data_IF_176529199550
#
_entry.id   IF_176529199550
#
_cell.length_a   1.000
_cell.length_b   1.000
_cell.length_c   1.000
_cell.angle_alpha   90.00
_cell.angle_beta   90.00
_cell.angle_gamma   90.00
#
_symmetry.space_group_name_H-M   'P 1'
#
loop_
_entity.id
_entity.type
_entity.pdbx_description
1 polymer ?
#
# COMPACT_ATOMS: atom_id res chain seq x y z
N UNK A 1 -7.54 -20.13 -13.33
CA UNK A 1 -6.97 -20.33 -11.88
C UNK A 1 -8.03 -21.45 -11.22
N UNK A 2 -7.25 -21.68 -10.58
CA UNK A 2 -7.33 -22.95 -9.88
C UNK A 2 -8.27 -22.25 -8.09
N UNK A 3 -9.34 -22.68 -7.49
CA UNK A 3 -9.84 -22.60 -6.00
C UNK A 3 -9.24 -22.30 -5.51
N UNK A 4 -7.76 -22.26 -5.60
CA UNK A 4 -6.95 -21.97 -4.58
C UNK A 4 -7.43 -20.74 -3.50
N UNK A 5 -7.21 -20.45 -2.13
CA UNK A 5 -7.62 -19.29 -1.28
C UNK A 5 -5.98 -18.27 -1.55
N UNK A 6 -6.87 -17.31 -1.41
CA UNK A 6 -6.09 -15.82 -2.07
C UNK A 6 -5.69 -15.22 -0.80
N UNK A 7 -4.89 -14.32 -0.33
CA UNK A 7 -4.82 -13.00 0.99
C UNK A 7 -4.93 -11.52 -0.07
N UNK A 8 -5.22 -11.01 0.78
CA UNK A 8 -5.45 -9.23 0.36
C UNK A 8 -4.08 -8.98 1.38
N UNK A 9 -3.46 -8.20 0.61
CA UNK A 9 -2.53 -7.51 1.46
C UNK A 9 -2.56 -5.97 1.00
N UNK A 10 -2.99 -4.83 2.14
CA UNK A 10 -2.54 -3.56 1.40
C UNK A 10 -1.38 -2.87 2.14
N UNK A 11 -0.13 -2.69 1.08
CA UNK A 11 1.33 -2.32 1.28
C UNK A 11 1.30 -0.50 1.33
N UNK A 12 1.79 -0.26 2.42
CA UNK A 12 2.87 1.60 2.20
C UNK A 12 3.86 1.07 2.13
N UNK A 13 4.60 1.15 1.02
CA UNK A 13 5.92 1.19 0.52
C UNK A 13 6.64 2.81 0.74
N UNK A 14 7.65 2.70 1.42
CA UNK A 14 8.47 3.87 1.38
C UNK A 14 9.83 3.59 0.64
N UNK A 15 10.37 3.92 -0.05
CA UNK A 15 12.08 3.95 -0.61
C UNK A 15 12.81 5.05 -0.28
N UNK A 16 12.91 5.13 1.07
CA UNK A 16 13.99 6.42 1.36
C UNK A 16 15.36 5.90 0.93
N UNK A 17 15.65 6.54 -0.27
CA UNK A 17 17.05 6.50 -0.49
C UNK A 17 17.62 7.68 0.03
N UNK A 18 17.80 7.87 0.95
CA UNK A 18 19.04 9.05 2.30
C UNK A 18 17.63 9.75 2.70
N UNK A 19 17.52 10.09 3.86
CA UNK A 19 17.27 11.28 4.47
C UNK A 19 18.51 11.30 4.78
N UNK A 20 18.96 12.66 4.26
CA UNK A 20 20.58 13.25 5.16
C UNK A 20 20.22 13.14 6.17
N UNK A 21 20.65 12.65 7.38
CA UNK A 21 20.64 13.30 8.87
C UNK A 21 20.94 14.44 8.99
N UNK A 22 20.09 15.66 9.39
CA UNK A 22 20.39 16.61 10.41
C UNK A 22 21.97 16.04 11.35
N UNK A 23 22.74 16.88 11.09
CA UNK A 23 24.08 16.75 12.12
C UNK A 23 23.43 16.88 13.29
N UNK A 24 24.58 16.46 14.59
CA UNK A 24 23.98 16.66 15.88
C UNK A 24 23.67 18.09 15.97
N UNK A 25 22.68 18.43 16.70
CA UNK A 25 22.61 19.99 17.12
C UNK A 25 23.43 19.92 18.30
N UNK A 26 23.91 21.12 18.93
CA UNK A 26 24.77 21.18 19.97
C UNK A 26 23.44 21.33 21.17
N UNK A 27 24.06 20.22 22.70
CA UNK A 27 23.34 20.54 23.66
C UNK A 27 22.59 21.57 24.21
N UNK A 28 21.28 21.87 24.42
CA UNK A 28 20.91 22.81 25.24
C UNK A 28 20.60 22.16 26.88
N UNK A 29 21.20 22.31 27.71
CA UNK A 29 21.26 22.28 29.36
C UNK A 29 19.98 22.71 29.81
N UNK A 30 18.68 22.11 29.74
CA UNK A 30 17.29 22.34 30.22
C UNK A 30 16.49 21.17 30.48
N UNK A 31 15.46 21.63 31.66
CA UNK A 31 15.44 20.57 32.74
C UNK A 31 14.29 19.09 32.15
N UNK A 32 14.57 17.84 32.33
CA UNK A 32 14.00 16.68 32.43
C UNK A 32 12.72 16.72 31.73
N UNK A 33 12.45 15.86 30.95
CA UNK A 33 11.24 15.05 30.39
C UNK A 33 10.81 14.80 29.14
N UNK A 34 10.82 15.06 28.44
CA UNK A 34 10.69 14.44 26.71
C UNK A 34 11.93 14.16 26.14
N UNK A 35 12.12 12.48 25.97
CA UNK A 35 13.36 12.05 24.89
C UNK A 35 13.43 12.97 23.79
N UNK A 36 14.20 13.32 23.47
CA UNK A 36 14.84 14.28 22.54
C UNK A 36 14.78 13.68 20.93
N UNK A 37 13.85 12.69 21.32
CA UNK A 37 13.48 12.49 19.85
C UNK A 37 11.78 12.47 19.31
N UNK A 38 10.87 13.00 20.46
CA UNK A 38 9.86 13.61 20.63
C UNK A 38 9.16 15.08 20.33
N UNK A 39 10.41 15.36 20.08
CA UNK A 39 9.73 16.96 19.31
C UNK A 39 8.86 17.05 18.14
N UNK A 40 7.83 17.44 17.77
CA UNK A 40 6.91 17.94 17.02
C UNK A 40 7.64 17.92 15.50
N UNK A 41 7.80 16.77 14.81
CA UNK A 41 8.72 17.63 13.07
C UNK A 41 7.38 17.40 12.32
N UNK A 42 7.85 18.12 11.33
CA UNK A 42 7.72 18.29 10.07
C UNK A 42 7.63 17.33 9.50
N UNK A 43 6.28 16.39 9.46
CA UNK A 43 6.28 14.89 8.57
C UNK A 43 6.05 15.48 7.48
N UNK A 44 6.20 14.18 6.30
CA UNK A 44 5.90 14.73 4.98
C UNK A 44 4.97 13.94 4.98
N UNK A 45 4.06 14.71 4.31
CA UNK A 45 2.45 14.23 4.01
C UNK A 45 1.86 14.05 5.24
N UNK A 46 2.22 14.71 6.70
CA UNK A 46 1.20 15.06 7.55
C UNK A 46 0.60 16.23 7.73
N UNK A 47 -0.45 16.72 8.23
CA UNK A 47 -0.80 18.23 8.52
C UNK A 47 -0.05 18.56 10.15
N UNK A 48 0.87 19.54 9.92
CA UNK A 48 1.64 19.75 11.18
C UNK A 48 0.54 20.61 12.43
N UNK A 49 0.91 20.47 13.55
CA UNK A 49 1.82 19.97 13.70
C UNK A 49 2.01 18.60 14.45
N UNK A 50 2.67 17.14 13.94
CA UNK A 50 2.12 15.92 14.42
C UNK A 50 3.52 15.52 15.24
N UNK A 51 3.61 15.03 16.11
CA UNK A 51 4.69 14.23 16.98
C UNK A 51 4.66 12.61 16.54
N UNK A 52 5.84 11.87 16.11
CA UNK A 52 5.69 10.47 15.65
C UNK A 52 4.67 9.55 16.36
N UNK A 53 4.43 8.82 15.91
CA UNK A 53 3.23 7.67 16.80
C UNK A 53 4.23 7.42 17.47
N UNK A 54 5.54 7.11 17.38
CA UNK A 54 6.51 6.32 18.52
C UNK A 54 6.27 6.66 19.64
N UNK A 55 6.38 8.08 20.19
CA UNK A 55 6.07 9.04 21.35
C UNK A 55 4.71 9.08 21.79
N UNK A 56 3.90 8.13 20.95
CA UNK A 56 2.69 7.60 21.85
C UNK A 56 2.36 6.58 22.28
N UNK A 57 1.65 6.60 23.43
CA UNK A 57 0.53 5.21 23.63
C UNK A 57 -0.44 5.13 22.53
N UNK A 58 -0.62 3.66 22.13
CA UNK A 58 -1.87 3.77 21.25
C UNK A 58 -3.11 3.07 22.18
N UNK A 59 -3.82 3.86 22.15
CA UNK A 59 -5.38 3.33 23.00
C UNK A 59 -6.05 2.13 22.14
N UNK A 60 -6.13 1.19 22.95
CA UNK A 60 -6.86 0.13 22.23
C UNK A 60 -8.79 0.90 21.91
N UNK A 61 -9.00 0.36 20.53
CA UNK A 61 -10.55 0.59 20.57
C UNK A 61 -11.04 -0.63 20.21
N UNK A 62 -12.47 -0.40 19.58
CA UNK A 62 -13.37 -1.68 19.34
C UNK A 62 -12.56 -1.85 17.88
N UNK A 63 -12.87 -3.08 17.69
CA UNK A 63 -12.74 -3.61 16.24
C UNK A 63 -14.05 -2.63 14.95
N UNK A 64 -13.96 -2.17 13.62
CA UNK A 64 -14.42 -1.89 13.06
C UNK A 64 -14.83 -2.94 11.95
N UNK A 65 -14.09 -4.33 11.53
CA UNK A 65 -13.98 -5.09 10.51
C UNK A 65 -15.19 -5.77 10.69
N UNK A 66 -15.79 -5.68 9.27
CA UNK A 66 -16.99 -7.09 9.15
C UNK A 66 -16.58 -7.97 8.05
N UNK A 67 -17.33 -8.87 8.59
CA UNK A 67 -16.86 -10.39 8.13
C UNK A 67 -18.42 -11.25 7.99
N UNK A 68 -18.30 -11.80 6.25
CA UNK A 68 -19.02 -12.34 5.59
C UNK A 68 -17.95 -13.87 5.32
N UNK A 69 -18.96 -15.07 4.66
CA UNK A 69 -18.74 -15.88 4.00
C UNK A 69 -17.42 -15.63 3.04
N UNK A 70 -17.58 -14.60 2.20
CA UNK A 70 -16.06 -14.54 0.88
C UNK A 70 -15.81 -12.72 0.63
N UNK A 71 -16.32 -12.56 1.94
CA UNK A 71 -16.14 -10.84 1.77
C UNK A 71 -15.86 -10.45 3.41
N UNK A 72 -15.32 -8.99 2.92
CA UNK A 72 -14.65 -8.36 4.23
C UNK A 72 -14.70 -6.90 3.97
N UNK A 73 -14.93 -6.15 5.07
CA UNK A 73 -15.01 -4.71 5.10
C UNK A 73 -14.29 -4.17 6.06
N UNK A 74 -13.20 -2.99 6.05
CA UNK A 74 -14.01 -2.34 7.18
C UNK A 74 -13.36 -0.24 7.28
N UNK A 75 -14.43 0.30 7.98
CA UNK A 75 -14.23 1.65 7.30
C UNK A 75 -13.52 2.38 8.84
N UNK A 76 -12.75 1.24 9.63
CA UNK A 76 -11.79 2.09 10.63
C UNK A 76 -12.60 2.91 11.14
N UNK A 77 -14.19 3.23 11.44
CA UNK A 77 -14.70 4.19 12.02
C UNK A 77 -14.91 4.24 13.80
N UNK A 78 -13.88 4.08 14.25
CA UNK A 78 -13.62 3.87 15.36
C UNK A 78 -13.79 5.17 16.37
N UNK A 79 -13.70 6.37 16.16
CA UNK A 79 -13.56 7.87 16.25
C UNK A 79 -12.72 7.85 17.73
N UNK A 80 -11.23 6.86 17.40
CA UNK A 80 -10.39 7.30 17.93
C UNK A 80 -8.77 7.92 17.46
N UNK A 81 -8.12 8.81 17.98
CA UNK A 81 -7.05 9.07 17.75
C UNK A 81 -5.67 7.99 18.11
N UNK A 82 -4.77 7.62 17.27
CA UNK A 82 -3.66 6.68 17.61
C UNK A 82 -4.01 5.42 18.08
N UNK A 83 -5.12 4.22 18.04
CA UNK A 83 -5.37 3.33 18.19
C UNK A 83 -5.08 2.13 17.71
N UNK A 84 -4.68 1.37 18.32
CA UNK A 84 -4.02 -0.19 17.83
C UNK A 84 -4.83 -0.58 16.89
N UNK A 85 -4.03 -1.03 16.33
CA UNK A 85 -4.76 -1.99 14.94
C UNK A 85 -5.11 -2.96 15.80
N UNK A 86 -6.47 -4.01 15.27
CA UNK A 86 -6.87 -4.96 15.90
C UNK A 86 -6.19 -6.09 15.26
N UNK A 87 -7.18 -7.14 16.17
CA UNK A 87 -6.59 -8.68 15.60
C UNK A 87 -7.36 -9.49 14.61
N UNK A 88 -8.41 -8.48 14.19
CA UNK A 88 -8.91 -8.76 12.56
C UNK A 88 -7.81 -8.48 11.48
N UNK A 89 -6.41 -8.63 11.89
CA UNK A 89 -5.76 -7.76 11.12
C UNK A 89 -4.55 -8.96 11.44
N UNK A 90 -3.59 -9.21 10.22
CA UNK A 90 -2.26 -9.37 10.36
C UNK A 90 -1.40 -8.23 9.87
N UNK A 91 -0.46 -7.79 10.88
CA UNK A 91 0.55 -7.13 10.59
C UNK A 91 1.87 -7.51 10.35
N UNK A 92 2.74 -7.22 9.46
CA UNK A 92 4.27 -7.56 8.93
C UNK A 92 5.02 -6.16 9.38
N UNK A 93 5.40 -6.16 10.64
CA UNK A 93 6.34 -4.72 11.12
C UNK A 93 7.24 -4.64 10.08
N UNK A 94 8.05 -6.14 10.00
CA UNK A 94 9.18 -6.59 9.18
C UNK A 94 9.27 -7.55 8.13
N UNK A 95 8.51 -7.15 6.97
CA UNK A 95 8.78 -8.08 5.76
C UNK A 95 10.44 -8.92 5.80
N UNK A 96 10.64 -10.10 6.15
CA UNK A 96 11.73 -10.61 5.87
C UNK A 96 12.62 -9.62 4.91
N UNK A 97 12.37 -8.90 3.79
CA UNK A 97 13.05 -8.39 2.80
C UNK A 97 13.58 -7.06 3.51
N UNK A 98 12.94 -6.27 4.48
CA UNK A 98 13.19 -5.22 5.06
C UNK A 98 14.59 -5.22 5.71
N UNK A 99 15.26 -3.98 6.17
CA UNK A 99 16.34 -4.34 6.89
C UNK A 99 16.39 -4.82 8.20
N UNK A 100 17.29 -5.54 9.01
CA UNK A 100 16.54 -5.92 10.19
C UNK A 100 16.61 -4.81 10.96
N UNK A 101 17.11 -3.90 11.03
CA UNK A 101 16.59 -2.80 11.78
C UNK A 101 15.25 -1.95 11.35
N UNK A 102 15.08 -1.94 10.51
CA UNK A 102 13.46 -1.36 10.16
C UNK A 102 12.60 -1.42 11.00
N UNK A 103 12.22 -0.93 11.72
CA UNK A 103 11.11 -0.31 12.73
C UNK A 103 9.83 0.71 12.38
N UNK A 104 8.46 -0.25 12.10
CA UNK A 104 7.49 0.15 12.09
C UNK A 104 6.57 -0.05 13.14
N UNK A 105 5.57 1.04 13.20
CA UNK A 105 4.64 1.36 14.39
C UNK A 105 3.09 1.47 13.48
N UNK A 106 2.16 -0.08 13.24
CA UNK A 106 0.81 0.50 12.53
C UNK A 106 -0.11 0.92 13.49
N UNK A 107 -0.78 2.46 13.24
CA UNK A 107 -2.06 2.20 14.02
C UNK A 107 -3.17 2.96 13.33
N UNK A 108 -4.32 2.89 14.38
CA UNK A 108 -5.35 3.59 13.34
C UNK A 108 -5.56 4.91 13.57
N UNK A 109 -6.28 5.76 12.98
CA UNK A 109 -6.04 7.30 12.92
C UNK A 109 -7.21 8.19 12.35
N UNK A 110 -8.08 9.17 13.00
CA UNK A 110 -9.24 9.45 11.85
C UNK A 110 -9.64 8.48 10.76
N UNK A 111 -10.17 7.57 11.02
CA UNK A 111 -10.41 6.42 10.95
C UNK A 111 -10.14 5.65 9.28
N UNK A 112 -8.76 5.66 9.57
CA UNK A 112 -7.63 5.18 8.46
C UNK A 112 -6.83 4.31 9.34
N UNK A 113 -6.07 3.27 8.68
CA UNK A 113 -5.05 2.45 8.79
C UNK A 113 -3.52 3.91 8.34
N UNK A 114 -2.86 3.90 9.52
CA UNK A 114 -1.68 4.53 9.29
C UNK A 114 -0.55 3.29 9.35
N UNK A 115 0.69 4.03 9.24
CA UNK A 115 1.88 3.17 9.65
C UNK A 115 3.55 4.74 9.53
N UNK A 116 3.87 4.79 10.76
CA UNK A 116 5.07 5.16 11.04
C UNK A 116 6.28 4.28 10.53
N UNK A 117 7.00 5.18 9.91
CA UNK A 117 8.69 3.88 9.79
C UNK A 117 9.40 4.88 9.98
N UNK A 118 10.08 3.95 11.33
CA UNK A 118 10.97 4.86 12.19
C UNK A 118 12.99 4.88 11.53
N UNK A 119 12.94 4.19 10.45
CA UNK A 119 14.62 4.02 9.74
C UNK A 119 14.55 3.49 8.84
N UNK A 120 15.77 4.30 8.26
CA UNK A 120 16.34 4.43 7.28
C UNK A 120 16.10 2.80 6.42
N UNK A 121 15.83 3.18 5.37
CA UNK A 121 15.90 1.34 4.88
C UNK A 121 14.99 0.10 5.01
N UNK A 122 13.82 1.06 5.92
CA UNK A 122 13.09 0.07 5.93
C UNK A 122 12.06 0.76 4.23
N UNK A 123 11.73 -0.88 3.58
CA UNK A 123 11.38 -0.55 1.91
C UNK A 123 9.86 -0.22 2.03
N UNK A 124 9.24 -0.50 2.90
CA UNK A 124 7.88 -0.57 3.29
C UNK A 124 6.68 -1.07 4.83
N UNK A 125 5.73 -1.28 4.53
CA UNK A 125 4.94 -2.02 5.40
C UNK A 125 4.38 -3.14 4.99
N UNK A 126 3.34 -3.77 5.13
CA UNK A 126 2.28 -4.80 4.96
C UNK A 126 1.06 -5.20 6.00
N UNK A 127 -0.14 -4.73 5.37
CA UNK A 127 -1.39 -5.33 6.58
C UNK A 127 -2.42 -5.99 6.10
N UNK A 128 -2.77 -6.73 6.48
CA UNK A 128 -3.89 -7.70 5.90
C UNK A 128 -5.28 -8.24 6.31
N UNK A 129 -6.32 -8.20 6.25
CA UNK A 129 -7.30 -9.25 7.08
C UNK A 129 -6.42 -10.52 7.29
N UNK A 130 -6.90 -11.05 8.69
CA UNK A 130 -6.82 -12.05 9.03
C UNK A 130 -7.48 -13.49 8.80
N UNK A 131 -7.55 -13.14 7.04
CA UNK A 131 -8.33 -14.53 6.64
C UNK A 131 -8.03 -14.23 4.93
N UNK A 132 -8.90 -15.44 4.36
CA UNK A 132 -8.44 -15.72 2.90
C UNK A 132 -9.80 -15.22 1.91
N UNK A 133 -9.42 -15.22 1.00
CA UNK A 133 -11.05 -15.52 0.24
C UNK A 133 -10.78 -16.18 -1.27
N UNK A 134 -11.92 -16.16 -2.50
CA UNK A 134 -11.57 -16.68 -2.94
C UNK A 134 -12.11 -16.05 -4.30
N UNK A 135 -11.79 -16.43 -5.66
CA UNK A 135 -12.44 -15.58 -6.62
C UNK A 135 -14.25 -16.13 -6.90
N UNK A 136 -14.93 -15.34 -7.12
CA UNK A 136 -16.74 -15.45 -7.02
C UNK A 136 -17.30 -15.27 -8.37
N UNK A 137 -17.70 -16.33 -9.54
CA UNK A 137 -18.09 -16.38 -10.77
C UNK A 137 -16.81 -15.78 -11.83
N UNK A 138 -16.05 -15.86 -10.93
CA UNK A 138 -14.42 -15.66 -11.98
C UNK A 138 -14.03 -14.49 -11.76
N UNK A 139 -14.44 -13.73 -10.53
CA UNK A 139 -13.96 -12.43 -10.08
C UNK A 139 -13.18 -12.28 -9.03
N UNK A 140 -12.52 -11.06 -9.09
CA UNK A 140 -12.46 -10.90 -6.84
C UNK A 140 -12.43 -9.60 -7.47
N UNK A 141 -12.55 -8.64 -6.12
CA UNK A 141 -12.76 -7.44 -6.19
C UNK A 141 -12.29 -6.89 -4.86
N UNK A 142 -10.84 -6.35 -4.61
CA UNK A 142 -10.14 -4.91 -3.69
C UNK A 142 -10.76 -3.59 -3.82
N UNK A 143 -10.90 -3.55 -2.79
CA UNK A 143 -11.68 -1.55 -2.45
C UNK A 143 -10.47 -1.21 -1.43
N UNK A 144 -9.84 -0.13 -1.98
CA UNK A 144 -9.31 0.77 -0.58
C UNK A 144 -9.46 1.99 -0.69
N UNK A 145 -9.55 2.62 -0.04
CA UNK A 145 -9.60 4.23 0.20
C UNK A 145 -8.32 4.68 0.85
N UNK A 146 -7.38 5.18 0.19
CA UNK A 146 -6.43 5.93 0.04
C UNK A 146 -5.83 6.57 -0.37
N UNK A 147 -4.82 7.65 0.17
CA UNK A 147 -3.97 8.86 -0.14
C UNK A 147 -2.86 8.82 -1.28
N UNK A 148 -2.99 8.13 -2.67
CA UNK A 148 -1.47 8.08 -2.96
C UNK A 148 -0.95 8.66 -4.21
N UNK A 149 -1.92 9.86 -4.08
CA UNK A 149 -0.95 10.67 -4.74
C UNK A 149 -0.43 11.77 -3.88
N UNK A 150 0.48 11.51 -2.88
CA UNK A 150 0.89 12.76 -1.82
C UNK A 150 2.58 12.96 -2.87
N UNK A 151 2.72 13.97 -3.03
CA UNK A 151 3.66 14.31 -3.92
C UNK A 151 5.02 14.79 -3.23
N UNK A 152 4.67 15.27 -2.05
CA UNK A 152 6.09 15.39 -1.04
C UNK A 152 6.82 14.07 -0.97
N UNK A 153 5.93 12.90 -0.82
CA UNK A 153 7.54 11.43 -0.96
C UNK A 153 7.94 11.62 -2.34
N UNK A 154 7.71 12.18 -3.40
CA UNK A 154 8.52 13.05 -4.57
C UNK A 154 8.68 11.25 -5.23
N UNK A 155 7.28 10.67 -5.41
CA UNK A 155 7.30 9.08 -6.22
C UNK A 155 7.93 8.09 -5.07
N UNK A 156 8.28 8.67 -3.77
CA UNK A 156 9.52 7.14 -3.11
C UNK A 156 8.55 6.32 -2.54
N UNK A 157 7.27 6.97 -1.97
CA UNK A 157 6.33 6.10 -1.13
C UNK A 157 5.25 6.20 -2.19
N UNK A 158 4.47 5.00 -2.05
CA UNK A 158 3.17 4.55 -2.83
C UNK A 158 2.46 3.03 -1.96
N UNK A 159 1.53 3.02 -2.20
CA UNK A 159 0.66 2.45 -1.79
C UNK A 159 0.32 1.20 -2.79
N UNK A 160 0.34 -0.33 -2.37
CA UNK A 160 0.47 -1.07 -3.34
C UNK A 160 -1.34 -1.72 -2.97
N UNK A 161 -1.79 -2.35 -3.94
CA UNK A 161 -2.82 -3.32 -3.21
C UNK A 161 -1.90 -4.88 -3.86
N UNK A 162 -2.09 -5.79 -3.15
CA UNK A 162 -1.32 -7.23 -3.11
C UNK A 162 -2.09 -8.26 -3.00
N UNK A 163 -2.34 -8.61 -3.96
CA UNK A 163 -3.14 -10.31 -3.94
C UNK A 163 -2.24 -11.92 -3.98
N UNK A 164 -1.77 -12.26 -3.14
CA UNK A 164 -1.02 -13.31 -2.64
C UNK A 164 -1.75 -15.18 -2.26
N UNK A 165 -1.45 -15.97 -2.75
CA UNK A 165 -1.43 -17.02 -2.26
C UNK A 165 -0.77 -17.54 -0.91
N UNK A 166 0.67 -16.84 -1.01
CA UNK A 166 1.11 -17.27 0.67
C UNK A 166 0.25 -17.08 1.91
N UNK A 167 0.80 -17.46 2.91
CA UNK A 167 0.40 -16.88 4.44
C UNK A 167 1.15 -15.84 4.88
N UNK A 168 2.58 -15.33 4.08
CA UNK A 168 3.06 -14.54 5.39
C UNK A 168 4.30 -14.21 3.74
N UNK A 169 4.77 -12.71 3.96
CA UNK A 169 5.73 -12.41 3.27
C UNK A 169 7.24 -13.46 3.39
N UNK A 170 7.93 -13.98 2.72
CA UNK A 170 9.07 -14.93 3.38
C UNK A 170 10.46 -14.64 2.99
N UNK A 171 10.55 -13.46 2.11
CA UNK A 171 12.27 -13.42 1.16
C UNK A 171 12.34 -12.39 0.68
N UNK A 172 13.50 -11.30 0.32
CA UNK A 172 14.19 -10.53 -0.47
C UNK A 172 14.39 -11.40 -1.81
N UNK A 173 12.70 -11.04 -2.58
CA UNK A 173 13.29 -11.62 -3.93
C UNK A 173 14.19 -10.59 -4.35
N UNK A 174 14.96 -10.59 -5.74
CA UNK A 174 15.94 -9.62 -5.79
C UNK A 174 15.22 -8.53 -6.66
N UNK A 175 14.48 -7.93 -6.51
CA UNK A 175 13.74 -6.64 -6.43
C UNK A 175 13.48 -6.26 -5.06
N UNK A 176 13.85 -6.05 -3.78
CA UNK A 176 13.43 -5.46 -2.99
C UNK A 176 12.61 -4.40 -2.92
N UNK A 177 12.28 -3.34 -3.79
CA UNK A 177 10.97 -2.42 -3.75
C UNK A 177 9.89 -2.55 -3.75
N UNK A 178 9.17 -3.79 -4.18
CA UNK A 178 7.80 -3.95 -4.59
C UNK A 178 7.67 -5.11 -3.49
N UNK A 179 5.89 -4.56 -2.87
CA UNK A 179 5.66 -5.90 -1.87
C UNK A 179 4.98 -6.88 -2.34
N UNK A 180 4.37 -7.01 -3.33
CA UNK A 180 4.29 -8.23 -4.41
C UNK A 180 5.31 -8.94 -4.97
N UNK A 181 6.76 -8.44 -4.81
CA UNK A 181 7.62 -9.60 -4.72
C UNK A 181 8.16 -10.05 -4.20
N UNK A 182 7.49 -10.00 -2.51
CA UNK A 182 8.33 -10.74 -1.21
C UNK A 182 7.70 -11.86 -0.74
N UNK A 183 6.93 -12.34 -1.93
CA UNK A 183 5.99 -14.08 -2.05
C UNK A 183 6.90 -14.73 -2.87
N UNK A 184 8.27 -15.04 -2.64
CA UNK A 184 8.45 -16.08 -3.83
C UNK A 184 7.75 -17.34 -3.43
N UNK A 185 7.76 -18.44 -4.68
CA UNK A 185 7.37 -19.73 -4.53
C UNK A 185 5.43 -19.63 -4.31
N UNK A 186 4.96 -18.69 -4.56
CA UNK A 186 3.69 -18.05 -4.29
C UNK A 186 2.63 -17.41 -5.73
N UNK A 187 2.16 -17.56 -6.20
CA UNK A 187 1.28 -16.66 -6.88
C UNK A 187 1.47 -14.97 -6.03
N UNK A 188 1.80 -14.38 -6.92
CA UNK A 188 1.17 -12.90 -6.10
C UNK A 188 1.37 -11.79 -7.87
N UNK A 189 0.05 -11.14 -6.97
CA UNK A 189 -0.23 -10.44 -8.12
C UNK A 189 -0.57 -8.97 -7.33
N UNK A 190 0.58 -7.56 -7.74
CA UNK A 190 0.10 -6.32 -7.17
C UNK A 190 0.10 -5.53 -8.12
N UNK A 191 -0.57 -4.09 -7.28
CA UNK A 191 -0.57 -3.04 -8.42
C UNK A 191 0.01 -1.91 -7.35
N UNK A 192 0.91 -1.23 -7.77
CA UNK A 192 1.72 0.24 -7.24
C UNK A 192 0.51 1.23 -8.13
N UNK A 193 0.02 2.26 -6.84
CA UNK A 193 -0.27 3.36 -7.20
C UNK A 193 0.12 4.93 -6.79
N UNK A 194 1.20 4.68 -7.97
CA UNK A 194 2.31 5.82 -7.71
C UNK A 194 1.73 7.57 -8.01
N UNK A 195 2.65 8.64 -7.30
CA UNK A 195 1.56 9.83 -7.28
C UNK A 195 1.69 10.40 -8.00
N UNK A 196 2.70 10.04 -9.14
CA UNK A 196 2.15 10.84 -10.63
C UNK A 196 0.96 10.11 -11.14
N UNK A 197 -0.05 9.34 -10.46
CA UNK A 197 -1.44 8.98 -10.83
C UNK A 197 -1.05 8.00 -12.53
N UNK A 198 -0.36 7.00 -12.19
CA UNK A 198 -0.05 5.64 -12.52
C UNK A 198 0.04 4.69 -11.83
N UNK A 199 -1.09 3.87 -12.11
CA UNK A 199 -0.90 2.74 -11.64
C UNK A 199 -0.31 1.18 -12.37
N UNK A 200 0.66 0.41 -11.92
CA UNK A 200 1.43 -0.50 -12.34
C UNK A 200 1.49 -1.52 -12.03
N UNK A 201 0.96 -2.76 -12.78
CA UNK A 201 0.37 -4.09 -12.05
C UNK A 201 1.42 -5.30 -12.40
N UNK A 202 1.69 -6.01 -12.02
CA UNK A 202 2.54 -7.35 -12.21
C UNK A 202 1.96 -8.59 -11.83
N UNK A 203 2.15 -9.36 -12.09
CA UNK A 203 2.02 -10.93 -11.58
C UNK A 203 3.07 -12.25 -11.81
N UNK A 204 3.11 -12.79 -10.21
CA UNK A 204 4.43 -13.54 -10.27
C UNK A 204 3.58 -14.51 -10.11
N UNK A 205 4.39 -15.60 -10.64
CA UNK A 205 4.27 -17.12 -10.80
C UNK A 205 4.95 -17.60 -9.49
N UNK A 206 4.01 -18.79 -9.39
CA UNK A 206 5.00 -20.01 -8.06
C UNK A 206 6.02 -20.22 -8.38
N UNK A 207 6.68 -19.96 -9.15
CA UNK A 207 8.02 -20.95 -9.81
C UNK A 207 9.34 -20.62 -8.88
N UNK A 208 8.92 -19.89 -7.80
CA UNK A 208 10.44 -19.31 -6.51
C UNK A 208 11.33 -18.60 -7.49
N UNK A 209 11.21 -18.15 -8.66
CA UNK A 209 12.45 -17.41 -9.55
C UNK A 209 12.78 -15.81 -9.03
N UNK A 210 12.36 -15.33 -8.37
CA UNK A 210 11.88 -14.11 -7.56
C UNK A 210 11.53 -13.23 -8.85
N UNK A 211 12.36 -12.12 -9.00
CA UNK A 211 11.84 -11.28 -9.83
C UNK A 211 11.94 -12.29 -11.33
N UNK A 212 12.72 -13.17 -11.82
CA UNK A 212 12.45 -13.92 -12.90
C UNK A 212 11.38 -14.78 -12.94
N UNK A 213 10.50 -14.78 -11.31
CA UNK A 213 9.10 -15.65 -12.04
C UNK A 213 7.71 -14.56 -12.09
N UNK A 214 7.92 -13.14 -12.75
CA UNK A 214 7.76 -12.19 -12.99
C UNK A 214 6.79 -12.30 -14.63
N UNK A 215 5.70 -12.59 -14.55
CA UNK A 215 5.01 -13.44 -15.65
C UNK A 215 4.29 -12.12 -16.64
N UNK A 216 4.02 -10.83 -16.19
CA UNK A 216 4.23 -9.69 -16.71
C UNK A 216 3.61 -8.29 -15.70
N UNK A 217 4.01 -7.72 -16.67
CA UNK A 217 3.89 -6.31 -15.74
C UNK A 217 3.27 -5.44 -16.93
N UNK A 218 1.87 -4.40 -16.36
CA UNK A 218 1.41 -3.52 -17.53
C UNK A 218 1.06 -2.44 -16.84
N UNK A 219 1.10 -1.61 -17.32
CA UNK A 219 0.65 -0.09 -17.35
C UNK A 219 0.33 0.75 -18.23
N UNK A 220 0.27 2.28 -18.73
CA UNK A 220 -0.28 3.37 -19.21
C UNK A 220 1.06 2.70 -20.88
N UNK A 221 2.13 2.42 -20.75
CA UNK A 221 2.79 1.75 -21.98
C UNK A 221 3.37 0.89 -22.15
N UNK A 222 2.98 -0.34 -21.14
CA UNK A 222 3.43 -1.70 -20.73
C UNK A 222 2.36 -2.11 -20.80
N UNK A 223 1.61 -3.34 -22.17
CA UNK A 223 0.40 -4.04 -22.51
C UNK A 223 0.23 -5.66 -22.18
N UNK A 224 1.61 -6.50 -22.52
CA UNK A 224 1.79 -7.51 -22.32
C UNK A 224 1.18 -8.46 -23.11
N UNK A 225 0.80 -7.43 -24.38
CA UNK A 225 -0.05 -9.27 -25.53
C UNK A 225 -1.78 -8.39 -24.95
N UNK A 226 -1.98 -7.97 -24.35
CA UNK A 226 -3.52 -7.57 -23.94
C UNK A 226 -4.27 -7.01 -24.89
N UNK A 227 -5.24 -8.02 -25.92
CA UNK A 227 -6.09 -7.56 -26.62
C UNK A 227 -7.03 -6.55 -26.59
N UNK A 228 -7.13 -5.55 -25.71
CA UNK A 228 -8.01 -4.84 -24.98
C UNK A 228 -7.26 -3.95 -23.86
N UNK A 229 -6.67 -2.52 -24.42
CA UNK A 229 -5.87 -1.97 -23.54
C UNK A 229 -6.84 -0.33 -23.16
N UNK A 230 -6.98 -0.02 -22.31
CA UNK A 230 -7.48 1.55 -22.22
C UNK A 230 -6.64 2.20 -20.85
N UNK A 231 -6.60 3.49 -20.80
CA UNK A 231 -5.76 4.29 -19.99
C UNK A 231 -4.47 4.00 -19.00
N UNK A 232 -4.69 4.09 -17.80
CA UNK A 232 -3.07 4.02 -17.14
C UNK A 232 -2.58 4.91 -16.92
N UNK A 233 -3.31 6.62 -17.20
CA UNK A 233 -2.98 7.62 -17.03
C UNK A 233 -3.92 8.48 -17.11
N UNK A 234 -3.57 10.04 -16.77
CA UNK A 234 -4.75 11.07 -16.52
C UNK A 234 -5.67 11.40 -17.50
N UNK A 235 -4.91 10.94 -18.82
CA UNK A 235 -5.71 11.38 -19.84
C UNK A 235 -5.56 12.76 -20.00
N UNK A 236 -6.53 13.60 -20.59
CA UNK A 236 -6.51 15.07 -20.87
C UNK A 236 -7.13 15.95 -19.53
N UNK A 237 -6.21 17.13 -19.35
CA UNK A 237 -6.58 17.87 -18.36
C UNK A 237 -8.20 17.90 -18.41
N UNK A 238 -8.51 17.82 -17.48
CA UNK A 238 -10.05 17.97 -16.95
C UNK A 238 -10.92 16.96 -17.90
N UNK A 239 -9.96 16.02 -18.16
CA UNK A 239 -10.65 14.40 -18.22
C UNK A 239 -11.48 13.68 -16.94
N UNK A 240 -12.15 12.71 -17.21
CA UNK A 240 -13.33 11.72 -16.37
C UNK A 240 -11.49 11.50 -15.60
N UNK A 241 -10.43 11.00 -16.01
CA UNK A 241 -9.25 9.96 -15.58
C UNK A 241 -8.93 10.54 -14.71
N UNK A 242 -8.27 12.09 -15.11
CA UNK A 242 -7.92 13.96 -14.89
C UNK A 242 -7.86 14.18 -13.31
N UNK A 243 -9.39 14.11 -13.33
CA UNK A 243 -10.04 14.38 -12.09
C UNK A 243 -10.43 13.49 -11.12
N UNK A 244 -10.03 12.08 -11.14
CA UNK A 244 -10.60 10.99 -10.62
C UNK A 244 -9.52 10.61 -9.58
N UNK A 245 -7.88 11.16 -10.10
CA UNK A 245 -7.03 10.84 -9.18
C UNK A 245 -6.31 12.02 -8.66
N UNK A 246 -6.19 12.40 -7.55
CA UNK A 246 -6.60 13.52 -6.68
C UNK A 246 -4.76 13.56 -6.42
N UNK A 247 -4.09 14.10 -6.66
CA UNK A 247 -3.00 14.53 -6.27
C UNK A 247 -2.80 15.76 -4.95
N UNK A 248 -2.05 15.29 -3.89
CA UNK A 248 -2.01 16.74 -2.79
C UNK A 248 -0.56 17.71 -2.79
N UNK A 249 -0.04 18.57 -2.66
CA UNK A 249 1.24 19.19 -2.73
C UNK A 249 0.86 19.85 -1.15
N UNK A 250 1.36 19.37 0.01
CA UNK A 250 1.15 20.20 1.49
C UNK A 250 -0.25 19.66 2.33
N UNK A 251 -0.54 19.97 3.32
CA UNK A 251 -1.83 19.98 3.60
C UNK A 251 -1.85 18.36 4.17
N UNK A 252 -3.29 17.91 4.65
CA UNK A 252 -3.61 16.51 5.12
C UNK A 252 -3.93 15.65 3.93
N UNK A 253 -3.00 14.92 3.77
CA UNK A 253 -3.74 13.75 2.26
C UNK A 253 -4.80 13.43 2.65
N UNK A 254 -5.31 13.08 4.16
CA UNK A 254 -6.87 12.76 4.16
C UNK A 254 -7.67 13.23 3.49
N UNK A 255 -7.74 14.41 3.54
CA UNK A 255 -8.76 15.27 3.27
C UNK A 255 -8.51 15.61 1.75
N UNK A 256 -7.73 16.01 1.19
CA UNK A 256 -6.73 16.55 0.11
C UNK A 256 -7.11 15.57 -1.36
N UNK A 257 -6.35 13.87 -0.53
CA UNK A 257 -6.33 13.41 -1.90
C UNK A 257 -6.07 11.72 -1.46
N UNK A 258 -7.01 11.57 -0.55
CA UNK A 258 -7.66 10.06 -0.52
C UNK A 258 -8.83 9.79 -1.56
N UNK A 259 -8.40 9.16 -2.35
CA UNK A 259 -9.42 8.14 -3.76
C UNK A 259 -9.75 7.06 -3.24
N UNK A 260 -10.88 6.79 -3.72
CA UNK A 260 -11.05 5.19 -3.67
C UNK A 260 -10.99 4.12 -5.07
N UNK A 261 -10.05 3.63 -4.47
CA UNK A 261 -9.21 2.40 -5.64
C UNK A 261 -10.14 1.51 -5.25
N UNK A 262 -10.44 0.49 -6.74
CA UNK A 262 -10.86 -0.37 -7.10
C UNK A 262 -10.31 -1.22 -7.95
N UNK A 263 -10.05 -2.57 -7.72
CA UNK A 263 -8.62 -3.37 -8.41
C UNK A 263 -10.05 -4.17 -8.61
N UNK A 264 -10.65 -4.77 -10.04
CA UNK A 264 -11.13 -6.09 -10.15
C UNK A 264 -10.06 -7.06 -11.16
N UNK A 265 -10.34 -8.40 -10.32
CA UNK A 265 -8.53 -9.45 -11.31
C UNK A 265 -9.78 -10.26 -11.84
N UNK A 266 -9.59 -10.47 -12.85
CA UNK A 266 -10.14 -11.79 -13.45
C UNK A 266 -9.20 -12.32 -14.15
N UNK A 267 -9.07 -13.92 -14.71
CA UNK A 267 -8.76 -14.98 -15.33
C UNK A 267 -7.84 -14.20 -16.38
N UNK A 268 -8.20 -12.94 -17.35
CA UNK A 268 -7.53 -12.62 -18.28
C UNK A 268 -7.43 -11.32 -18.24
N UNK A 269 -8.13 -10.78 -17.54
CA UNK A 269 -8.14 -9.28 -17.21
C UNK A 269 -8.27 -8.78 -15.69
N UNK A 270 -7.50 -7.23 -15.64
CA UNK A 270 -7.03 -6.20 -14.35
C UNK A 270 -7.59 -5.05 -15.09
N UNK A 271 -8.80 -4.61 -14.15
CA UNK A 271 -9.29 -3.20 -13.67
C UNK A 271 -8.99 -2.65 -12.65
N UNK A 272 -8.42 -1.11 -13.07
CA UNK A 272 -8.58 -0.44 -12.12
C UNK A 272 -9.44 1.23 -12.60
N UNK A 273 -10.20 0.97 -10.96
CA UNK A 273 -11.11 2.29 -11.27
C UNK A 273 -10.56 3.53 -10.04
N UNK A 274 -10.81 4.73 -10.35
CA UNK A 274 -10.25 5.59 -9.19
C UNK A 274 -12.01 6.21 -8.94
N UNK A 275 -12.36 6.39 -7.97
CA UNK A 275 -13.37 7.16 -7.30
C UNK A 275 -14.74 6.88 -8.57
N UNK A 276 -14.80 5.40 -8.73
CA UNK A 276 -15.73 5.07 -10.04
C UNK A 276 -15.20 4.91 -11.27
N UNK A 277 -14.33 6.25 -11.75
CA UNK A 277 -14.20 6.13 -12.98
C UNK A 277 -12.70 5.02 -13.78
N UNK A 278 -13.46 4.07 -14.33
CA UNK A 278 -12.36 3.26 -14.35
C UNK A 278 -11.26 3.80 -15.52
N UNK A 279 -9.98 3.57 -14.59
CA UNK A 279 -8.99 4.40 -14.94
C UNK A 279 -7.76 3.52 -15.94
N UNK A 280 -7.64 2.17 -15.57
CA UNK A 280 -6.50 1.47 -16.18
C UNK A 280 -7.75 -0.32 -16.94
N UNK A 281 -7.37 -0.44 -17.85
CA UNK A 281 -7.88 -1.90 -18.00
C UNK A 281 -7.20 -2.49 -18.96
N UNK A 282 -6.84 -3.81 -19.12
CA UNK A 282 -6.18 -4.38 -19.49
C UNK A 282 -6.76 -5.84 -19.89
N UNK A 283 -7.28 -6.42 -20.63
CA UNK A 283 -7.82 -7.52 -20.89
C UNK A 283 -7.96 -8.11 -21.71
N UNK A 284 -8.01 -9.39 -22.11
CA UNK A 284 -7.69 -10.67 -23.14
C UNK A 284 -5.84 -10.87 -23.16
N UNK A 285 -5.51 -10.98 -21.34
CA UNK A 285 -4.16 -11.42 -21.06
C UNK A 285 -3.56 -12.86 -21.89
N UNK A 286 -2.54 -12.97 -22.36
CA UNK A 286 -2.40 -14.07 -22.78
C UNK A 286 -2.18 -15.34 -21.55
N UNK A 287 -2.97 -16.19 -22.33
CA UNK A 287 -3.17 -17.69 -20.90
C UNK A 287 -1.52 -18.26 -20.83
N UNK A 288 -1.56 -18.36 -19.45
CA UNK A 288 0.17 -18.89 -19.06
C UNK A 288 0.81 -17.33 -18.63
N UNK A 289 0.05 -16.36 -18.59
CA UNK A 289 -0.06 -15.33 -17.64
C UNK A 289 -0.65 -15.85 -16.37
#
# INVERSE_FOLDING_TARGET
MNTRPVRLLLCALGGLAGCESAGPPAEPTGPEGVADGCAEIALLGAPTPVAPAWCRELVTGPGTAASGPNRWTDDFDHHLSFASVDDAYRVFDHAPAFSPDCSARHFRHNEHWMADVGTDGCEGVLLRPDRTFRFEGGRLVVEATVAAGIGEYGGRVWPEIVVTTAPEPTARGNSDLYAYAQFPGSWSFGCRLQSERVPICALFDDSGRGTAGRTFEISFFQHEGATRVYGGEPGPVGGARDRAWRVCDGGDPDLLCRDRFRLELERDAVRVFVNDVLYMEHAGLPAGT
#
